data_IF_050716749077
#
_entry.id   IF_050716749077
#
_cell.length_a   1.000
_cell.length_b   1.000
_cell.length_c   1.000
_cell.angle_alpha   90.00
_cell.angle_beta   90.00
_cell.angle_gamma   90.00
#
_symmetry.space_group_name_H-M   'P 1'
#
loop_
_entity.id
_entity.type
_entity.pdbx_description
1 polymer ?
#
# COMPACT_ATOMS: atom_id res chain seq x y z
N UNK A 1 -9.60 23.89 27.86
CA UNK A 1 -9.27 22.61 28.28
C UNK A 1 -8.28 21.98 27.95
N UNK A 2 -7.79 20.86 29.04
CA UNK A 2 -6.76 20.53 28.78
C UNK A 2 -6.44 19.77 27.24
N UNK A 3 -7.56 18.43 26.96
CA UNK A 3 -8.22 17.78 26.08
C UNK A 3 -8.03 18.15 25.38
N UNK A 4 -8.57 19.60 24.43
CA UNK A 4 -8.81 20.43 23.62
C UNK A 4 -7.61 20.72 23.16
N UNK A 5 -6.79 21.20 24.04
CA UNK A 5 -5.41 21.68 23.40
C UNK A 5 -4.31 20.69 23.35
N UNK A 6 -4.23 19.37 23.75
CA UNK A 6 -3.62 18.27 23.44
C UNK A 6 -4.31 17.62 21.98
N UNK A 7 -5.49 17.66 21.70
CA UNK A 7 -6.01 17.88 20.37
C UNK A 7 -5.60 18.60 19.38
N UNK A 8 -5.94 20.04 19.71
CA UNK A 8 -5.21 20.78 18.48
C UNK A 8 -3.55 20.41 18.78
N UNK A 9 -2.53 20.20 19.47
CA UNK A 9 -1.52 19.78 19.14
C UNK A 9 -1.46 18.79 18.32
N UNK A 10 -1.65 17.42 18.62
CA UNK A 10 -1.59 16.47 17.76
C UNK A 10 -2.23 16.57 16.13
N UNK A 11 -3.48 17.14 16.28
CA UNK A 11 -3.76 17.65 14.69
C UNK A 11 -2.75 18.36 14.02
N UNK A 12 -1.94 19.55 14.60
CA UNK A 12 -0.98 19.98 13.95
C UNK A 12 -0.19 19.67 14.02
N UNK A 13 0.34 18.41 14.84
CA UNK A 13 2.07 17.17 14.64
C UNK A 13 1.44 16.95 13.32
N UNK A 14 0.16 16.57 13.29
CA UNK A 14 -0.71 15.26 12.14
C UNK A 14 0.14 16.00 10.78
N UNK A 15 -0.81 16.90 10.28
CA UNK A 15 0.17 18.43 9.41
C UNK A 15 1.19 18.36 9.39
N UNK A 16 2.17 18.66 9.79
CA UNK A 16 3.63 18.88 9.63
C UNK A 16 4.17 17.74 8.96
N UNK A 17 4.74 17.86 7.77
CA UNK A 17 5.98 16.75 7.12
C UNK A 17 6.91 16.57 7.98
N UNK A 18 7.05 15.19 7.93
CA UNK A 18 7.68 14.61 8.37
C UNK A 18 7.35 13.98 10.19
N UNK A 19 5.92 14.07 10.55
CA UNK A 19 5.58 14.21 11.78
C UNK A 19 5.92 12.91 12.25
N UNK A 20 6.55 12.74 13.59
CA UNK A 20 6.66 11.15 13.99
C UNK A 20 4.78 10.36 14.67
N UNK A 21 4.97 9.42 13.43
CA UNK A 21 2.98 9.15 14.21
C UNK A 21 3.13 8.88 15.19
N UNK A 22 4.13 8.06 16.04
CA UNK A 22 4.17 7.99 17.35
C UNK A 22 3.90 8.83 18.39
N UNK A 23 4.26 10.24 17.83
CA UNK A 23 4.05 11.66 19.12
C UNK A 23 2.62 11.71 18.62
N UNK A 24 2.06 11.80 17.29
CA UNK A 24 0.82 12.25 17.33
C UNK A 24 -0.12 11.47 18.02
N UNK A 25 0.17 9.90 17.85
CA UNK A 25 -0.66 8.79 18.80
C UNK A 25 -0.67 8.99 19.91
N UNK A 26 0.54 9.31 20.47
CA UNK A 26 0.49 9.73 22.00
C UNK A 26 -0.43 10.70 22.33
N UNK A 27 -0.14 11.59 21.60
CA UNK A 27 -0.80 13.33 22.13
C UNK A 27 -2.17 13.29 21.96
N UNK A 28 -2.84 12.12 21.11
CA UNK A 28 -4.16 12.51 21.27
C UNK A 28 -4.70 11.26 22.07
N UNK A 29 -3.74 10.52 22.20
CA UNK A 29 -4.40 9.41 23.50
C UNK A 29 -4.53 9.90 25.03
N UNK A 30 -3.01 10.38 25.08
CA UNK A 30 -3.42 11.19 26.45
C UNK A 30 -4.51 12.69 26.70
N UNK A 31 -4.77 13.20 25.17
CA UNK A 31 -5.97 14.07 25.12
C UNK A 31 -7.52 13.28 25.83
N UNK A 32 -7.66 11.88 24.91
CA UNK A 32 -8.90 10.71 25.62
C UNK A 32 -8.58 10.41 26.95
N UNK A 33 -7.61 10.28 27.46
CA UNK A 33 -7.60 9.42 28.91
C UNK A 33 -7.59 10.64 29.98
N UNK A 34 -7.07 12.27 30.09
CA UNK A 34 -6.92 12.96 30.70
C UNK A 34 -9.25 13.55 30.60
N UNK A 35 -9.51 13.22 29.17
CA UNK A 35 -11.22 13.41 29.25
C UNK A 35 -11.66 14.50 29.66
N UNK A 36 -11.35 15.63 29.64
CA UNK A 36 -11.94 17.29 30.22
C UNK A 36 -12.26 18.09 28.56
N UNK A 37 -13.13 17.94 28.39
CA UNK A 37 -13.61 18.58 27.04
C UNK A 37 -14.61 19.55 27.07
N UNK A 38 -14.44 20.79 26.68
CA UNK A 38 -15.25 21.91 26.58
C UNK A 38 -15.80 22.29 25.51
N UNK A 39 -14.73 21.94 24.39
CA UNK A 39 -15.11 21.63 22.66
C UNK A 39 -15.73 20.28 22.80
N UNK A 40 -17.28 20.64 21.72
CA UNK A 40 -17.62 19.11 21.38
C UNK A 40 -16.37 18.28 20.17
N UNK A 41 -14.85 18.02 20.75
CA UNK A 41 -14.02 17.80 19.82
C UNK A 41 -13.65 16.07 20.62
N UNK A 42 -14.10 15.68 21.03
CA UNK A 42 -13.99 13.84 21.98
C UNK A 42 -14.19 12.86 21.02
N UNK A 43 -15.42 13.37 19.92
CA UNK A 43 -15.75 12.48 18.53
C UNK A 43 -14.04 12.43 17.80
N UNK A 44 -14.43 13.58 17.21
CA UNK A 44 -13.09 14.50 16.22
C UNK A 44 -11.60 13.61 16.63
N UNK A 45 -11.46 13.72 18.14
CA UNK A 45 -10.20 13.07 18.75
C UNK A 45 -9.90 11.35 18.62
N UNK A 46 -11.14 11.07 19.12
CA UNK A 46 -11.53 9.48 18.48
C UNK A 46 -11.44 8.89 17.15
N UNK A 47 -11.87 10.25 15.87
CA UNK A 47 -11.22 9.55 14.90
C UNK A 47 -9.76 9.31 14.88
N UNK A 48 -8.98 10.61 14.77
CA UNK A 48 -7.86 10.87 14.89
C UNK A 48 -6.98 9.67 15.42
N UNK A 49 -7.36 9.42 16.61
CA UNK A 49 -6.53 8.16 17.32
C UNK A 49 -6.89 6.75 16.48
N UNK A 50 -8.26 6.41 16.43
CA UNK A 50 -8.59 5.48 15.15
C UNK A 50 -7.51 5.80 13.66
N UNK A 51 -7.28 6.64 12.92
CA UNK A 51 -6.91 6.84 12.02
C UNK A 51 -5.10 6.57 12.47
N UNK A 52 -4.74 7.02 13.15
CA UNK A 52 -3.36 6.67 13.45
C UNK A 52 -3.12 5.05 14.40
N UNK A 53 -3.87 4.71 14.61
CA UNK A 53 -4.15 3.57 15.07
C UNK A 53 -3.84 2.56 13.79
N UNK A 54 -4.88 3.00 12.37
CA UNK A 54 -4.54 2.84 11.67
C UNK A 54 -3.64 2.57 10.89
N UNK A 55 -3.23 3.90 10.29
CA UNK A 55 -1.68 3.80 10.22
C UNK A 55 -0.44 3.33 10.62
N UNK A 56 -0.54 3.23 12.00
CA UNK A 56 0.31 1.90 12.85
C UNK A 56 -0.12 0.60 12.57
N UNK A 57 -0.42 -0.04 11.89
CA UNK A 57 -0.82 -1.40 11.16
C UNK A 57 -1.53 -1.95 12.83
N UNK A 58 -2.71 -1.47 13.45
CA UNK A 58 -3.01 -1.65 14.32
C UNK A 58 -4.63 -1.40 14.15
N UNK A 59 -5.12 -1.95 12.71
CA UNK A 59 -6.71 -1.96 12.39
C UNK A 59 -7.66 -2.64 13.32
N UNK A 60 -7.28 -3.56 14.31
CA UNK A 60 -8.14 -4.15 15.02
C UNK A 60 -8.24 -3.24 16.50
N UNK A 61 -7.73 -2.67 17.17
CA UNK A 61 -7.65 -1.24 17.81
C UNK A 61 -7.92 -0.27 17.68
N UNK A 62 -7.92 0.28 16.17
CA UNK A 62 -8.74 0.65 15.53
C UNK A 62 -10.28 1.15 15.65
N UNK A 63 -10.50 -0.26 15.03
CA UNK A 63 -12.11 -0.85 15.19
C UNK A 63 -12.86 -0.47 16.81
N UNK A 64 -11.71 -1.01 17.45
CA UNK A 64 -12.15 -0.87 19.01
C UNK A 64 -12.93 0.25 19.55
N UNK A 65 -11.74 1.39 18.97
CA UNK A 65 -12.14 3.12 19.54
C UNK A 65 -12.82 3.43 18.87
N UNK A 66 -13.19 3.37 17.63
CA UNK A 66 -14.90 3.41 16.43
C UNK A 66 -16.09 2.83 17.37
N UNK A 67 -15.67 1.87 17.51
CA UNK A 67 -17.17 1.03 17.93
C UNK A 67 -17.58 1.11 19.55
N UNK A 68 -16.41 2.19 20.21
CA UNK A 68 -16.60 2.14 21.91
C UNK A 68 -18.27 3.06 21.50
N UNK A 69 -18.96 2.92 22.49
CA UNK A 69 -20.04 3.89 23.06
C UNK A 69 -19.23 5.50 23.33
N UNK A 70 -20.33 6.92 22.71
CA UNK A 70 -21.41 6.66 22.00
C UNK A 70 -20.93 6.48 20.49
N UNK A 71 -21.36 5.35 19.61
CA UNK A 71 -20.70 5.38 17.96
C UNK A 71 -20.95 6.83 17.77
N UNK A 72 -19.92 6.92 16.58
CA UNK A 72 -19.41 7.90 15.86
C UNK A 72 -20.33 7.31 14.10
N UNK A 73 -21.10 8.42 13.73
CA UNK A 73 -21.58 7.84 12.47
C UNK A 73 -21.20 9.10 11.48
N UNK A 74 -19.74 9.14 11.07
CA UNK A 74 -19.54 10.18 10.40
C UNK A 74 -18.98 9.60 8.92
N UNK A 75 -18.76 10.65 8.55
CA UNK A 75 -17.65 9.85 6.74
C UNK A 75 -16.23 9.21 6.67
N UNK A 76 -15.26 10.28 7.55
CA UNK A 76 -14.70 10.16 8.19
C UNK A 76 -14.09 8.79 8.93
N UNK A 77 -15.04 8.39 10.01
CA UNK A 77 -15.25 7.48 10.96
C UNK A 77 -16.12 5.87 9.65
N UNK A 78 -16.73 6.25 9.06
CA UNK A 78 -17.02 4.95 8.19
C UNK A 78 -16.21 4.71 7.12
N UNK A 79 -15.28 5.53 6.91
CA UNK A 79 -14.25 5.48 5.92
C UNK A 79 -12.85 4.36 6.33
N UNK A 80 -12.64 5.13 7.68
CA UNK A 80 -11.31 4.14 8.57
C UNK A 80 -12.06 2.80 9.04
N UNK A 81 -13.34 2.70 9.27
CA UNK A 81 -13.71 1.16 9.40
C UNK A 81 -13.68 0.31 8.24
N UNK A 82 -13.93 0.38 7.45
CA UNK A 82 -14.10 -0.15 6.14
C UNK A 82 -12.70 -0.37 5.93
N UNK A 83 -11.89 0.50 5.99
CA UNK A 83 -10.23 0.57 5.57
C UNK A 83 -9.97 -0.42 6.34
N UNK A 84 -9.84 -0.36 7.84
CA UNK A 84 -9.80 -1.53 8.40
C UNK A 84 -9.88 -2.86 8.64
N UNK A 85 -10.96 -2.78 8.29
CA UNK A 85 -11.89 -4.17 8.13
C UNK A 85 -11.34 -5.04 7.18
N UNK A 86 -10.55 -4.02 6.07
CA UNK A 86 -9.87 -5.09 4.74
C UNK A 86 -8.52 -5.41 4.77
N UNK A 87 -8.43 -4.19 5.83
CA UNK A 87 -6.59 -4.61 6.51
C UNK A 87 -6.49 -6.15 7.33
N UNK A 88 -7.16 -6.12 7.91
CA UNK A 88 -7.53 -7.32 8.55
C UNK A 88 -7.65 -8.56 8.27
N UNK A 89 -7.97 -8.65 6.86
CA UNK A 89 -8.06 -9.50 5.77
C UNK A 89 -8.20 -10.75 5.71
N UNK A 90 -9.31 -11.08 6.85
CA UNK A 90 -10.19 -12.10 7.21
C UNK A 90 -11.37 -11.94 6.39
N UNK A 91 -11.81 -13.33 5.93
CA UNK A 91 -13.21 -13.81 4.29
C UNK A 91 -14.17 -12.98 5.98
N UNK A 92 -14.50 -12.78 6.97
CA UNK A 92 -15.34 -12.49 7.24
C UNK A 92 -15.58 -10.63 7.45
N UNK A 93 -13.98 -10.15 7.58
CA UNK A 93 -13.86 -8.50 7.62
C UNK A 93 -14.30 -8.06 6.20
N UNK A 94 -13.01 -9.31 5.55
CA UNK A 94 -13.94 -8.13 4.05
C UNK A 94 -14.86 -8.58 3.53
N UNK A 95 -15.93 -9.31 4.17
CA UNK A 95 -17.04 -9.43 3.71
C UNK A 95 -18.18 -8.19 4.53
N UNK A 96 -18.08 -8.13 5.30
CA UNK A 96 -18.03 -6.75 6.69
C UNK A 96 -17.84 -5.68 5.72
N UNK A 97 -16.53 -5.59 4.89
CA UNK A 97 -15.90 -3.95 4.36
C UNK A 97 -17.18 -4.03 3.22
N UNK A 98 -16.84 -4.86 2.60
CA UNK A 98 -17.99 -4.93 1.21
C UNK A 98 -19.30 -4.42 1.42
N UNK A 99 -19.88 -4.80 2.48
CA UNK A 99 -21.08 -4.39 2.98
C UNK A 99 -21.12 -3.25 3.60
N UNK A 100 -20.23 -2.18 4.32
CA UNK A 100 -20.52 -1.46 4.58
C UNK A 100 -20.10 -0.24 3.33
N UNK A 101 -19.15 -0.64 2.58
CA UNK A 101 -18.89 -0.08 0.95
C UNK A 101 -20.82 0.07 0.43
N UNK A 102 -21.23 -0.83 0.29
CA UNK A 102 -22.72 -0.72 -0.26
C UNK A 102 -23.19 -0.18 0.61
N UNK A 103 -23.36 -0.03 1.78
CA UNK A 103 -24.21 0.95 2.59
C UNK A 103 -23.50 2.42 2.64
N UNK A 104 -22.52 3.01 2.15
CA UNK A 104 -21.65 4.13 2.54
C UNK A 104 -21.60 4.82 1.29
N UNK A 105 -22.01 3.92 0.39
CA UNK A 105 -21.97 4.13 -1.31
C UNK A 105 -23.72 4.96 -1.36
N UNK A 106 -24.46 4.90 -0.43
CA UNK A 106 -25.82 5.36 -0.75
C UNK A 106 -25.54 6.64 0.09
N UNK A 107 -25.06 6.86 1.74
CA UNK A 107 -24.92 8.08 2.50
C UNK A 107 -24.34 8.79 1.89
N UNK A 108 -22.86 8.45 1.80
CA UNK A 108 -21.90 9.13 1.18
C UNK A 108 -22.00 9.57 -0.17
N UNK A 109 -22.68 9.45 -1.20
CA UNK A 109 -23.01 9.48 -2.38
C UNK A 109 -21.85 10.07 -3.27
N UNK A 110 -21.10 11.49 -2.74
CA UNK A 110 -19.94 12.11 -3.41
C UNK A 110 -18.73 12.11 -2.81
N UNK A 111 -18.69 11.49 -2.08
CA UNK A 111 -17.30 11.22 -1.32
C UNK A 111 -16.45 10.08 -1.89
N UNK A 112 -15.96 10.58 -2.79
CA UNK A 112 -14.75 9.70 -3.94
C UNK A 112 -13.78 8.91 -3.12
N UNK A 113 -13.62 8.47 -1.91
CA UNK A 113 -12.70 7.98 -0.85
C UNK A 113 -13.34 6.65 -0.98
N UNK A 114 -14.58 6.55 -0.91
CA UNK A 114 -14.99 5.03 -0.58
C UNK A 114 -14.90 4.24 -1.92
N UNK A 115 -15.32 4.79 -3.57
CA UNK A 115 -15.11 3.95 -4.72
C UNK A 115 -13.61 3.54 -4.33
N UNK A 116 -12.79 4.53 -3.79
CA UNK A 116 -10.94 4.11 -4.74
C UNK A 116 -10.62 3.36 -3.52
N UNK A 117 -10.81 3.38 -1.92
CA UNK A 117 -10.55 2.77 -1.41
C UNK A 117 -11.05 1.06 -1.83
N UNK A 118 -12.19 1.10 -2.33
CA UNK A 118 -12.80 -0.39 -2.58
C UNK A 118 -12.28 -0.94 -3.71
N UNK A 119 -12.06 -0.07 -4.85
CA UNK A 119 -10.79 -0.55 -5.79
C UNK A 119 -9.98 -0.69 -5.95
N UNK A 120 -9.30 -0.23 -4.90
CA UNK A 120 -7.39 -0.12 -4.21
C UNK A 120 -7.31 -1.78 -3.81
N UNK A 121 -8.54 -2.39 -2.27
CA UNK A 121 -8.51 -3.42 -2.11
C UNK A 121 -8.70 -4.72 -3.40
N UNK A 122 -9.46 -4.63 -4.11
CA UNK A 122 -10.28 -5.53 -4.88
C UNK A 122 -9.05 -5.84 -5.98
N UNK A 123 -8.79 -4.57 -6.44
CA UNK A 123 -7.63 -4.95 -7.01
C UNK A 123 -6.45 -5.80 -6.73
N UNK A 124 -5.85 -5.16 -5.56
CA UNK A 124 -4.75 -5.96 -4.44
C UNK A 124 -5.34 -7.43 -4.42
N UNK A 125 -6.75 -7.69 -4.20
CA UNK A 125 -6.73 -9.54 -4.08
C UNK A 125 -6.64 -9.94 -5.47
N UNK A 126 -7.47 -9.24 -6.44
CA UNK A 126 -6.74 -9.77 -7.77
C UNK A 126 -5.80 -10.07 -8.39
N UNK A 127 -4.97 -9.13 -8.41
CA UNK A 127 -3.34 -9.57 -8.40
C UNK A 127 -2.68 -10.24 -7.75
N UNK A 128 -2.83 -10.42 -6.33
CA UNK A 128 -2.20 -11.06 -5.52
C UNK A 128 -2.70 -12.77 -6.24
N UNK A 129 -4.11 -13.05 -6.54
CA UNK A 129 -4.89 -14.32 -7.31
C UNK A 129 -4.14 -14.44 -8.87
N UNK A 130 -3.84 -13.32 -9.21
CA UNK A 130 -3.52 -13.98 -11.01
C UNK A 130 -1.69 -14.51 -10.59
N UNK A 131 -1.19 -13.71 -9.57
CA UNK A 131 0.45 -14.10 -9.27
C UNK A 131 0.67 -15.68 -8.95
N UNK A 132 -0.38 -16.09 -8.02
CA UNK A 132 -0.88 -17.37 -7.68
C UNK A 132 -0.99 -18.25 -8.35
N UNK A 133 -1.43 -17.97 -9.57
CA UNK A 133 -2.05 -18.89 -10.58
C UNK A 133 -3.25 -19.07 -10.28
N UNK A 134 -4.37 -18.38 -9.34
CA UNK A 134 -5.54 -18.60 -8.79
C UNK A 134 -6.38 -18.57 -10.47
N UNK A 135 -7.72 -18.95 -10.82
CA UNK A 135 -8.68 -18.15 -11.42
C UNK A 135 -9.74 -17.41 -10.64
N UNK A 136 -9.12 -16.43 -10.85
CA UNK A 136 -10.34 -15.23 -9.96
C UNK A 136 -11.29 -15.17 -10.43
N UNK A 137 -12.25 -15.91 -9.52
CA UNK A 137 -13.97 -15.47 -10.30
C UNK A 137 -14.32 -14.57 -8.96
N UNK A 138 -14.86 -13.43 -9.72
CA UNK A 138 -15.13 -12.24 -9.10
C UNK A 138 -16.53 -11.95 -8.58
N UNK A 139 -16.16 -11.77 -7.07
CA UNK A 139 -17.38 -11.99 -6.67
C UNK A 139 -18.79 -11.44 -6.92
N UNK A 140 -20.03 -11.76 -6.75
CA UNK A 140 -21.10 -11.21 -7.58
C UNK A 140 -21.53 -9.59 -6.60
N UNK A 141 -21.25 -9.63 -5.44
CA UNK A 141 -21.11 -8.56 -4.82
C UNK A 141 -20.33 -7.29 -5.38
N UNK A 142 -18.80 -7.68 -5.58
CA UNK A 142 -17.82 -6.67 -5.96
C UNK A 142 -17.89 -6.73 -7.88
N UNK A 143 -18.75 -7.11 -8.01
CA UNK A 143 -19.63 -7.22 -9.34
C UNK A 143 -20.32 -6.16 -9.83
N UNK A 144 -21.58 -6.73 -8.63
CA UNK A 144 -22.74 -5.25 -8.64
C UNK A 144 -22.28 -3.96 -8.19
N UNK A 145 -21.27 -3.58 -7.11
CA UNK A 145 -21.03 -2.67 -6.86
C UNK A 145 -19.81 -1.46 -7.41
N UNK A 146 -19.20 -2.40 -8.42
CA UNK A 146 -18.11 -1.51 -9.35
C UNK A 146 -19.11 -1.21 -10.76
N UNK A 147 -20.39 -2.58 -11.21
CA UNK A 147 -20.91 -1.53 -12.07
C UNK A 147 -21.82 -0.37 -11.74
N UNK A 148 -21.99 -0.45 -10.24
CA UNK A 148 -22.68 0.55 -9.78
C UNK A 148 -22.56 1.82 -9.38
N UNK A 149 -20.50 1.58 -9.30
CA UNK A 149 -19.67 2.93 -9.35
C UNK A 149 -19.66 3.49 -10.28
N UNK A 150 -19.40 2.41 -11.39
CA UNK A 150 -19.34 2.38 -12.91
C UNK A 150 -20.18 3.90 -13.55
N UNK A 151 -21.15 3.69 -13.54
CA UNK A 151 -22.55 4.85 -13.58
C UNK A 151 -22.76 6.32 -12.75
N UNK A 152 -21.42 6.09 -11.72
CA UNK A 152 -21.68 7.26 -10.79
C UNK A 152 -19.82 8.22 -11.35
N UNK A 153 -19.50 7.40 -11.92
CA UNK A 153 -17.96 7.76 -12.18
C UNK A 153 -17.55 9.00 -12.69
N UNK A 154 -18.54 9.41 -13.60
CA UNK A 154 -18.54 10.77 -14.15
C UNK A 154 -18.41 11.78 -13.06
N UNK A 155 -19.27 11.94 -11.83
CA UNK A 155 -19.40 12.87 -11.24
C UNK A 155 -18.36 13.05 -9.99
N UNK A 156 -16.97 12.34 -10.55
CA UNK A 156 -16.36 12.31 -9.58
C UNK A 156 -15.12 13.11 -10.19
N UNK A 157 -14.11 13.70 -9.12
CA UNK A 157 -13.19 14.87 -9.72
C UNK A 157 -11.43 13.91 -9.63
N UNK A 158 -11.64 13.41 -8.83
CA UNK A 158 -10.11 12.46 -8.25
C UNK A 158 -10.14 11.33 -8.38
N UNK A 159 -9.16 10.73 -9.17
CA UNK A 159 -8.63 9.15 -9.23
C UNK A 159 -9.95 8.71 -10.19
N UNK A 160 -10.48 9.25 -11.03
CA UNK A 160 -11.87 8.76 -11.99
C UNK A 160 -10.96 7.65 -13.40
N UNK A 161 -9.67 7.65 -13.56
CA UNK A 161 -9.62 7.13 -14.94
C UNK A 161 -8.89 6.02 -14.03
N UNK A 162 -8.30 6.19 -13.04
CA UNK A 162 -8.06 4.78 -12.37
C UNK A 162 -8.38 4.19 -11.93
N UNK A 163 -9.88 4.86 -11.00
CA UNK A 163 -10.86 3.60 -11.04
C UNK A 163 -11.80 3.23 -12.30
N UNK A 164 -12.38 3.88 -13.08
CA UNK A 164 -12.34 3.44 -14.61
C UNK A 164 -11.65 2.13 -15.09
N UNK A 165 -10.16 2.02 -14.93
CA UNK A 165 -9.15 0.78 -15.03
C UNK A 165 -9.19 -0.29 -13.90
N UNK A 166 -9.42 0.15 -13.32
CA UNK A 166 -9.61 -0.55 -11.80
C UNK A 166 -11.31 -1.63 -11.88
N UNK A 167 -12.34 -0.61 -11.97
CA UNK A 167 -13.45 -1.22 -12.03
C UNK A 167 -13.69 -2.31 -13.64
N UNK A 168 -12.65 -1.99 -14.16
CA UNK A 168 -12.61 -2.93 -15.19
C UNK A 168 -12.62 -4.54 -15.13
N UNK A 169 -11.77 -4.61 -14.46
CA UNK A 169 -11.23 -6.08 -13.81
C UNK A 169 -12.34 -6.65 -13.59
N UNK A 170 -13.20 -5.99 -12.92
CA UNK A 170 -14.48 -6.22 -11.83
C UNK A 170 -15.77 -6.30 -13.26
N UNK A 171 -16.01 -6.12 -13.95
CA UNK A 171 -17.05 -5.89 -15.16
C UNK A 171 -17.24 -7.33 -16.23
N UNK A 172 -18.32 -7.68 -16.67
CA UNK A 172 -18.36 -8.56 -17.16
C UNK A 172 -18.29 -8.48 -19.66
N UNK A 173 -17.27 -8.72 -19.94
CA UNK A 173 -17.77 -9.25 -21.36
C UNK A 173 -17.81 -7.86 -22.17
N UNK A 174 -18.57 -7.55 -22.97
CA UNK A 174 -18.29 -6.47 -24.24
C UNK A 174 -18.07 -5.04 -23.53
N UNK A 175 -18.95 -4.51 -21.99
CA UNK A 175 -18.71 -3.36 -21.16
C UNK A 175 -16.68 -3.23 -20.80
N UNK A 176 -16.61 -4.35 -20.24
CA UNK A 176 -15.14 -4.11 -19.74
C UNK A 176 -14.60 -3.70 -21.41
N UNK A 177 -14.42 -4.51 -22.33
CA UNK A 177 -13.43 -3.88 -23.60
C UNK A 177 -13.65 -2.56 -23.96
N UNK A 178 -15.04 -1.86 -24.18
CA UNK A 178 -15.56 -0.85 -24.55
C UNK A 178 -14.99 0.03 -23.73
N UNK A 179 -15.03 -0.10 -21.89
CA UNK A 179 -14.99 0.66 -21.02
C UNK A 179 -13.15 1.11 -21.36
N UNK A 180 -12.31 0.28 -20.98
CA UNK A 180 -10.98 0.06 -21.34
C UNK A 180 -10.42 0.62 -22.80
N UNK A 181 -11.13 1.01 -24.01
CA UNK A 181 -10.85 1.04 -24.83
C UNK A 181 -10.82 2.47 -25.03
N UNK A 182 -12.11 3.00 -24.48
CA UNK A 182 -12.54 4.89 -24.41
C UNK A 182 -11.67 5.10 -23.19
N UNK A 183 -10.95 4.23 -22.06
CA UNK A 183 -9.95 4.79 -21.07
C UNK A 183 -8.53 5.20 -21.77
N UNK A 184 -8.11 3.84 -22.09
CA UNK A 184 -6.48 3.94 -23.44
C UNK A 184 -6.75 5.37 -23.98
N UNK A 185 -7.80 5.66 -24.93
CA UNK A 185 -7.93 7.31 -25.25
C UNK A 185 -7.32 8.40 -24.49
N UNK A 186 -7.84 7.81 -23.31
CA UNK A 186 -7.36 9.82 -21.98
C UNK A 186 -5.96 9.16 -21.43
N UNK A 187 -5.48 8.10 -21.03
CA UNK A 187 -4.30 7.77 -20.71
C UNK A 187 -3.18 6.89 -21.54
N UNK A 188 -2.22 7.41 -21.42
CA UNK A 188 -1.10 6.55 -21.87
C UNK A 188 -0.27 6.29 -20.92
N UNK A 189 -0.52 6.60 -19.66
CA UNK A 189 0.37 6.26 -18.22
C UNK A 189 0.08 5.37 -17.46
N UNK A 190 -1.09 4.21 -17.40
CA UNK A 190 -0.96 3.74 -16.18
C UNK A 190 -0.58 2.20 -16.15
N UNK A 191 0.01 1.44 -15.52
CA UNK A 191 0.60 0.38 -15.47
C UNK A 191 -1.01 -0.78 -15.53
N UNK A 192 -1.16 -0.15 -14.38
CA UNK A 192 -2.51 -1.56 -14.46
C UNK A 192 -3.45 -1.12 -15.61
N UNK A 193 -3.06 -0.21 -16.31
CA UNK A 193 -4.11 -0.41 -17.47
C UNK A 193 -3.89 -1.56 -18.55
N UNK A 194 -2.13 -1.47 -18.68
CA UNK A 194 -1.24 -2.65 -19.58
C UNK A 194 -1.95 -3.87 -19.25
N UNK A 195 -2.26 -4.02 -17.57
CA UNK A 195 -2.57 -5.40 -16.95
C UNK A 195 -3.97 -5.09 -17.41
N UNK A 196 -4.53 -4.47 -17.36
CA UNK A 196 -6.13 -4.65 -17.40
C UNK A 196 -6.68 -5.10 -19.40
N UNK A 197 -6.34 -4.46 -19.74
CA UNK A 197 -6.24 -4.23 -21.36
C UNK A 197 -5.85 -5.37 -21.63
N UNK A 198 -4.61 -6.46 -21.62
CA UNK A 198 -3.57 -7.34 -21.84
C UNK A 198 -5.04 -8.71 -21.68
N UNK A 199 -5.05 -8.34 -20.40
CA UNK A 199 -6.69 -9.68 -19.57
C UNK A 199 -7.64 -9.19 -20.22
N UNK A 200 -8.10 -8.70 -20.79
CA UNK A 200 -9.27 -8.42 -22.00
C UNK A 200 -9.39 -8.62 -23.25
N UNK A 201 -7.90 -8.80 -23.42
CA UNK A 201 -7.92 -8.58 -24.86
C UNK A 201 -7.94 -8.13 -25.70
N UNK A 202 -7.77 -6.48 -25.27
CA UNK A 202 -7.88 -5.28 -25.87
C UNK A 202 -6.65 -4.97 -26.59
N UNK A 203 -5.60 -5.12 -25.78
CA UNK A 203 -4.26 -5.31 -26.52
C UNK A 203 -3.51 -6.54 -26.58
N UNK A 204 -2.54 -6.51 -27.13
CA UNK A 204 -1.64 -8.05 -27.36
C UNK A 204 -0.48 -7.74 -26.42
N UNK A 205 0.09 -9.00 -25.97
CA UNK A 205 1.49 -9.23 -25.24
C UNK A 205 2.05 -8.04 -25.55
N UNK A 206 2.56 -7.83 -26.66
CA UNK A 206 3.61 -7.20 -27.60
C UNK A 206 3.96 -5.76 -26.94
N UNK A 207 2.10 -5.16 -27.13
CA UNK A 207 1.58 -3.47 -27.30
C UNK A 207 1.49 -3.47 -25.67
N UNK A 208 0.94 -4.65 -25.01
CA UNK A 208 0.81 -4.22 -23.30
C UNK A 208 2.32 -4.09 -22.55
N UNK A 209 3.36 -4.84 -23.02
CA UNK A 209 4.34 -5.43 -22.33
C UNK A 209 5.32 -3.69 -22.45
N UNK A 210 4.96 -3.36 -24.43
CA UNK A 210 5.80 -2.01 -24.66
C UNK A 210 5.04 -0.69 -23.53
N UNK A 211 4.01 -0.46 -23.51
CA UNK A 211 3.00 0.12 -22.47
C UNK A 211 3.27 -0.05 -21.22
N UNK A 212 3.38 -0.88 -20.38
CA UNK A 212 3.60 -1.42 -19.49
C UNK A 212 5.08 -0.78 -18.74
N UNK A 213 6.05 -1.01 -19.58
CA UNK A 213 7.57 -0.57 -19.49
C UNK A 213 7.83 0.94 -19.80
N UNK A 214 6.85 1.57 -20.83
CA UNK A 214 7.23 2.75 -21.01
C UNK A 214 6.72 3.81 -20.32
N UNK A 215 6.03 2.94 -19.40
CA UNK A 215 5.24 4.00 -18.55
C UNK A 215 5.47 3.27 -17.18
N UNK A 216 6.41 2.53 -16.89
CA UNK A 216 7.18 1.89 -15.64
C UNK A 216 7.61 3.22 -14.79
N UNK A 217 7.23 3.56 -13.94
CA UNK A 217 7.52 5.19 -13.55
C UNK A 217 8.80 4.68 -12.49
N UNK A 218 9.22 5.26 -12.30
CA UNK A 218 10.08 5.42 -10.54
C UNK A 218 9.65 4.96 -9.01
N UNK A 219 8.22 4.51 -9.34
CA UNK A 219 7.95 4.01 -7.89
C UNK A 219 7.17 2.81 -8.47
N UNK A 220 7.32 1.34 -8.21
CA UNK A 220 6.48 0.30 -8.95
C UNK A 220 6.03 -1.19 -7.47
N UNK A 221 5.03 -1.22 -7.93
CA UNK A 221 4.23 -2.26 -6.66
C UNK A 221 5.07 -3.40 -7.09
N UNK A 222 5.24 -4.29 -6.74
CA UNK A 222 6.05 -5.25 -6.80
C UNK A 222 4.98 -6.25 -7.51
N UNK A 223 4.08 -6.47 -6.56
CA UNK A 223 2.58 -7.44 -6.98
C UNK A 223 2.68 -7.00 -8.33
N UNK A 224 1.64 -5.82 -8.58
CA UNK A 224 1.60 -5.15 -10.28
C UNK A 224 2.58 -5.63 -10.97
N UNK A 225 3.31 -5.58 -10.86
CA UNK A 225 4.58 -5.84 -11.91
C UNK A 225 4.46 -7.82 -11.97
N UNK A 226 4.56 -8.24 -10.93
CA UNK A 226 4.48 -9.85 -11.07
C UNK A 226 3.31 -10.56 -11.42
N UNK A 227 2.13 -9.55 -11.38
CA UNK A 227 0.83 -9.82 -11.55
C UNK A 227 0.75 -9.64 -13.55
N UNK A 228 1.66 -8.35 -14.07
CA UNK A 228 1.93 -8.34 -15.20
C UNK A 228 2.75 -9.26 -15.79
N UNK A 229 4.02 -9.74 -15.43
CA UNK A 229 4.56 -10.90 -15.91
C UNK A 229 3.88 -12.21 -15.73
N UNK A 230 3.13 -12.69 -15.16
CA UNK A 230 2.17 -14.06 -15.17
C UNK A 230 1.22 -13.72 -16.33
N UNK A 231 1.17 -12.52 -17.00
CA UNK A 231 0.53 -12.71 -18.19
C UNK A 231 1.21 -13.09 -19.42
N UNK A 232 2.50 -12.81 -19.41
CA UNK A 232 3.29 -12.52 -20.85
C UNK A 232 3.56 -14.00 -20.98
N UNK A 233 3.09 -14.46 -21.99
CA UNK A 233 3.19 -16.00 -21.96
C UNK A 233 4.31 -16.53 -23.45
N UNK A 234 4.98 -15.09 -24.47
CA UNK A 234 5.96 -14.84 -25.65
C UNK A 234 7.40 -15.19 -24.88
N UNK A 235 8.19 -15.96 -25.34
CA UNK A 235 9.24 -16.24 -24.65
C UNK A 235 10.18 -15.22 -25.19
N UNK A 236 10.41 -14.21 -25.87
CA UNK A 236 11.01 -13.28 -26.53
C UNK A 236 10.87 -12.08 -26.14
N UNK A 237 9.49 -11.64 -25.27
CA UNK A 237 9.58 -10.70 -24.31
C UNK A 237 9.73 -10.69 -22.95
N UNK A 238 9.75 -12.59 -22.76
CA UNK A 238 10.72 -12.66 -21.42
C UNK A 238 12.03 -12.17 -21.14
N UNK A 239 13.05 -12.31 -22.12
CA UNK A 239 13.95 -11.83 -22.48
C UNK A 239 14.23 -10.37 -22.56
N UNK A 240 13.22 -9.72 -22.97
CA UNK A 240 13.27 -8.56 -23.26
C UNK A 240 12.59 -8.09 -21.36
N UNK A 241 12.46 -8.36 -20.57
CA UNK A 241 11.86 -8.20 -19.53
C UNK A 241 13.32 -8.23 -18.41
N UNK A 242 13.93 -9.39 -18.72
CA UNK A 242 15.45 -9.15 -18.30
C UNK A 242 15.84 -7.77 -18.21
N UNK A 243 16.06 -7.19 -19.73
CA UNK A 243 16.88 -5.62 -20.40
C UNK A 243 16.05 -5.01 -19.66
N UNK A 244 14.81 -5.01 -19.27
CA UNK A 244 14.11 -3.82 -18.57
C UNK A 244 14.78 -3.73 -17.14
N UNK A 245 14.64 -4.72 -16.30
CA UNK A 245 15.05 -4.99 -15.43
C UNK A 245 16.75 -5.11 -14.99
N UNK A 246 17.76 -5.30 -15.66
CA UNK A 246 18.64 -4.76 -15.29
C UNK A 246 18.76 -3.45 -15.68
N UNK A 247 18.40 -2.73 -16.07
CA UNK A 247 18.39 -1.01 -16.29
C UNK A 247 17.45 -0.47 -15.61
N UNK A 248 17.16 -1.09 -14.64
CA UNK A 248 15.33 -0.11 -13.86
C UNK A 248 16.24 1.25 -13.11
N UNK A 249 16.10 2.23 -13.27
CA UNK A 249 15.96 2.87 -11.68
C UNK A 249 14.99 3.90 -11.13
N UNK A 250 14.85 3.38 -9.38
CA UNK A 250 13.18 3.81 -9.07
C UNK A 250 13.34 2.81 -7.87
N UNK A 251 12.32 3.07 -6.99
CA UNK A 251 11.89 2.06 -6.14
C UNK A 251 11.10 1.13 -6.06
N UNK A 252 10.64 -0.19 -5.78
CA UNK A 252 9.97 -1.44 -6.03
C UNK A 252 9.80 -1.26 -4.60
N UNK A 253 8.20 -1.44 -4.45
CA UNK A 253 7.56 -1.47 -2.99
C UNK A 253 6.92 -2.63 -3.24
N UNK A 254 6.76 -3.48 -1.97
CA UNK A 254 6.37 -5.18 -1.82
C UNK A 254 5.05 -4.54 -0.16
N UNK A 255 3.56 -5.14 -0.71
CA UNK A 255 2.97 -5.13 0.58
C UNK A 255 1.97 -6.81 0.45
N UNK A 256 3.06 -7.46 1.28
CA UNK A 256 3.03 -8.97 1.19
C UNK A 256 2.09 -9.66 2.39
N UNK A 257 1.28 -8.41 3.32
CA UNK A 257 0.09 -9.28 4.22
C UNK A 257 -1.65 -8.37 2.84
N UNK A 258 -1.30 -7.63 1.92
CA UNK A 258 -2.46 -6.86 1.42
C UNK A 258 -3.10 -6.13 1.61
N UNK A 259 -2.35 -5.28 2.61
CA UNK A 259 -3.30 -4.36 3.77
C UNK A 259 -3.13 -2.59 3.43
N UNK A 260 -2.51 -2.29 1.91
CA UNK A 260 -2.14 -1.29 1.13
C UNK A 260 -0.97 -0.40 2.10
N UNK A 261 -0.07 -0.79 3.16
CA UNK A 261 1.03 -0.62 3.21
C UNK A 261 2.41 -1.50 3.47
N UNK A 262 3.20 -0.73 2.56
CA UNK A 262 4.71 -1.67 2.33
C UNK A 262 5.33 -1.83 3.28
N UNK A 263 5.91 -3.27 3.81
CA UNK A 263 6.56 -3.83 4.46
C UNK A 263 7.96 -3.44 3.88
N UNK A 264 7.96 -3.42 2.27
CA UNK A 264 9.89 -3.50 1.67
C UNK A 264 9.63 -2.17 0.99
N UNK A 265 10.45 -1.64 0.45
CA UNK A 265 10.95 -0.83 0.24
C UNK A 265 12.55 -0.98 -0.48
N UNK A 266 12.70 -1.32 -1.96
CA UNK A 266 13.89 -1.62 -2.70
C UNK A 266 14.29 -0.27 -3.93
N UNK A 267 15.46 0.37 -3.27
CA UNK A 267 15.96 1.44 -4.10
C UNK A 267 16.46 1.08 -5.43
N UNK A 268 16.01 1.10 -6.03
CA UNK A 268 17.51 0.11 -7.67
C UNK A 268 17.84 1.45 -8.15
N UNK A 269 19.72 1.25 -8.42
CA UNK A 269 20.03 1.86 -9.52
C UNK A 269 20.77 1.10 -10.88
N UNK A 270 20.63 1.28 -11.47
CA UNK A 270 21.03 0.93 -13.06
C UNK A 270 20.68 -0.98 -12.72
N UNK A 271 19.33 -1.56 -12.35
CA UNK A 271 19.14 -3.14 -11.94
C UNK A 271 19.37 -3.69 -10.94
N UNK A 272 19.92 -2.72 -10.23
CA UNK A 272 21.36 -2.86 -8.78
C UNK A 272 20.51 -2.59 -7.61
N UNK A 273 19.92 -3.01 -6.34
CA UNK A 273 19.58 -2.61 -5.52
C UNK A 273 20.75 -1.54 -4.65
N UNK A 274 20.33 -0.40 -4.21
CA UNK A 274 21.27 1.05 -3.99
C UNK A 274 20.80 1.08 -2.44
N UNK A 275 19.33 0.16 -2.29
CA UNK A 275 19.20 0.60 -0.81
C UNK A 275 17.83 -0.01 -0.43
N UNK A 276 17.75 -0.90 0.72
CA UNK A 276 16.86 -2.02 1.18
C UNK A 276 16.14 -1.60 2.61
N UNK A 277 14.75 -1.03 2.75
CA UNK A 277 14.16 -0.43 3.52
C UNK A 277 12.79 -1.51 4.17
N UNK A 278 13.12 -2.28 5.07
CA UNK A 278 12.03 -3.19 5.73
C UNK A 278 11.54 -3.32 7.00
N UNK A 279 10.17 -3.57 7.10
CA UNK A 279 9.41 -3.57 8.08
C UNK A 279 8.92 -4.50 8.66
N UNK A 280 9.63 -5.69 9.65
CA UNK A 280 9.38 -6.67 9.64
C UNK A 280 8.22 -7.43 10.06
N UNK A 281 8.05 -6.45 11.09
CA UNK A 281 6.82 -6.95 12.44
C UNK A 281 5.59 -6.21 11.95
N UNK A 282 5.05 -5.65 10.57
CA UNK A 282 4.55 -4.84 10.38
C UNK A 282 3.78 -3.94 10.72
N UNK A 283 4.41 -2.60 11.71
CA UNK A 283 4.27 -1.78 12.88
C UNK A 283 4.00 -0.76 12.17
N UNK A 284 4.53 -0.56 10.63
CA UNK A 284 5.00 0.70 10.16
C UNK A 284 5.88 1.56 10.87
N UNK A 285 7.05 0.87 11.60
CA UNK A 285 8.36 1.69 11.33
C UNK A 285 9.32 0.60 10.90
N UNK A 286 10.26 1.01 9.83
CA UNK A 286 11.65 0.52 9.68
C UNK A 286 12.09 -0.05 10.50
N UNK A 287 12.19 -1.50 10.73
CA UNK A 287 13.30 -2.51 11.39
C UNK A 287 14.47 -2.71 11.18
N UNK A 288 14.32 -3.00 9.78
CA UNK A 288 16.20 -3.18 9.05
C UNK A 288 15.52 -2.19 7.61
N UNK A 289 17.46 -1.63 7.33
CA UNK A 289 17.44 -0.50 6.49
C UNK A 289 19.10 -0.93 5.86
N UNK A 290 19.38 -1.42 4.53
CA UNK A 290 20.50 -1.70 4.24
C UNK A 290 20.93 -0.70 2.84
N UNK A 291 22.63 -0.58 2.96
CA UNK A 291 22.70 0.59 2.18
C UNK A 291 23.81 -0.10 1.38
N UNK A 292 23.50 -0.67 -0.08
CA UNK A 292 24.14 -1.25 -0.91
C UNK A 292 24.96 -0.51 -1.71
N UNK A 293 26.20 -1.73 -2.46
CA UNK A 293 26.81 -1.30 -3.65
C UNK A 293 27.00 -2.36 -4.54
N UNK A 294 26.43 -1.81 -5.83
CA UNK A 294 26.09 -2.87 -6.53
C UNK A 294 25.28 -4.19 -6.41
N UNK A 295 24.37 -3.96 -5.27
CA UNK A 295 23.39 -4.65 -4.88
C UNK A 295 24.31 -5.47 -3.89
N UNK A 296 25.08 -4.89 -3.68
CA UNK A 296 26.10 -6.11 -2.12
C UNK A 296 25.78 -5.09 -1.17
N UNK A 297 25.42 -5.38 0.22
CA UNK A 297 25.26 -5.01 1.41
C UNK A 297 26.62 -4.62 1.60
N UNK A 298 26.40 -2.71 2.15
CA UNK A 298 27.96 -2.41 2.79
C UNK A 298 27.55 -2.11 4.06
N UNK A 299 25.97 -1.43 4.37
CA UNK A 299 25.89 -1.37 5.93
C UNK A 299 24.82 -1.70 6.13
N UNK A 300 24.15 -2.85 7.10
CA UNK A 300 22.65 -2.50 7.22
C UNK A 300 22.67 -2.05 8.71
N UNK A 301 21.50 -1.54 9.23
CA UNK A 301 21.15 -0.91 10.00
C UNK A 301 20.16 -1.57 10.77
N UNK A 302 20.06 -2.28 12.30
CA UNK A 302 18.46 -2.53 12.92
C UNK A 302 18.30 -1.99 13.45
N UNK A 303 17.09 -1.47 13.15
CA UNK A 303 16.73 -0.07 14.16
C UNK A 303 16.26 -0.67 15.81
N UNK A 304 15.35 -1.48 16.23
CA UNK A 304 14.88 -1.85 16.78
C UNK A 304 16.07 -2.25 18.05
N UNK A 305 17.16 -2.65 18.07
CA UNK A 305 18.30 -3.09 18.24
C UNK A 305 19.13 -2.32 18.69
N UNK A 306 19.43 -1.51 17.62
CA UNK A 306 20.44 -0.40 17.39
C UNK A 306 21.36 -0.97 17.14
N UNK A 307 22.12 -2.04 16.28
CA UNK A 307 22.87 -2.66 16.01
C UNK A 307 23.19 -1.69 14.14
N UNK A 308 24.58 -1.46 13.96
CA UNK A 308 24.84 -1.50 12.26
C UNK A 308 26.14 -2.62 12.13
N UNK A 309 25.81 -3.21 11.30
CA UNK A 309 26.45 -4.19 10.63
C UNK A 309 27.84 -3.62 9.12
N UNK A 310 29.00 -3.48 9.52
CA UNK A 310 29.78 -2.66 8.42
C UNK A 310 30.17 -4.08 7.61
N UNK A 311 30.15 -4.35 6.59
CA UNK A 311 30.69 -5.58 5.28
C UNK A 311 32.04 -4.78 4.90
N UNK A 312 33.04 -5.14 4.94
CA UNK A 312 34.52 -5.33 4.17
C UNK A 312 33.77 -5.41 2.63
N UNK A 313 33.99 -6.70 2.67
CA UNK A 313 33.52 -7.39 1.34
C UNK A 313 32.11 -8.55 1.76
N UNK A 314 31.44 -8.15 1.10
CA UNK A 314 29.61 -8.97 1.88
C UNK A 314 30.24 -10.71 1.03
N UNK A 315 29.79 -11.60 1.74
CA UNK A 315 28.86 -11.67 3.20
C UNK A 315 29.96 -11.41 4.74
N UNK A 316 30.99 -11.07 4.63
CA UNK A 316 32.00 -11.14 5.60
C UNK A 316 32.04 -9.83 6.42
N UNK A 317 31.61 -9.72 7.51
CA UNK A 317 31.30 -8.64 8.51
C UNK A 317 32.89 -7.73 9.17
N UNK A 318 32.66 -6.85 8.95
CA UNK A 318 34.30 -6.08 9.38
C UNK A 318 34.40 -5.59 10.75
N UNK A 319 33.06 -4.87 10.98
CA UNK A 319 32.52 -4.60 12.19
C UNK A 319 31.40 -4.27 12.45
N UNK A 320 30.44 -4.75 13.88
CA UNK A 320 29.33 -4.62 14.15
C UNK A 320 29.22 -3.41 15.29
N UNK A 321 28.56 -2.47 15.53
CA UNK A 321 28.52 -1.54 16.11
C UNK A 321 26.95 -1.45 17.06
N UNK A 322 27.13 -1.30 18.36
CA UNK A 322 26.20 -1.14 19.42
C UNK A 322 26.43 -0.01 20.05
N UNK A 323 24.87 0.35 20.52
CA UNK A 323 25.26 1.71 21.67
C UNK A 323 26.11 1.56 22.67
N UNK A 324 26.48 0.13 23.40
CA UNK A 324 27.48 -0.69 24.02
C UNK A 324 28.39 -0.68 23.83
N UNK A 325 28.97 -0.10 22.76
CA UNK A 325 30.50 -0.81 22.24
C UNK A 325 30.48 -1.85 20.86
N UNK A 326 31.81 -1.40 20.58
CA UNK A 326 31.69 -2.18 18.80
C UNK A 326 33.00 -3.19 19.20
N UNK A 327 32.25 -3.91 18.02
CA UNK A 327 33.40 -5.64 18.14
C UNK A 327 33.88 -5.32 16.27
N UNK A 328 35.34 -5.57 15.83
CA UNK A 328 35.72 -5.53 14.78
C UNK A 328 36.16 -7.35 14.48
N UNK A 329 35.89 -7.15 13.24
CA UNK A 329 36.49 -9.06 13.15
C UNK A 329 37.28 -9.00 11.86
N UNK A 330 38.68 -9.69 12.14
CA UNK A 330 39.38 -9.79 11.14
C UNK A 330 39.37 -10.94 9.99
N UNK A 331 39.16 -10.82 8.91
CA UNK A 331 39.16 -12.44 8.20
C UNK A 331 40.06 -12.85 7.60
N UNK A 332 40.70 -14.16 8.06
CA UNK A 332 41.61 -15.04 7.66
C UNK A 332 41.73 -16.16 7.34
N UNK A 333 41.77 -16.35 5.48
CA UNK A 333 41.65 -17.21 4.98
C UNK A 333 39.72 -17.79 4.04
N UNK A 334 39.17 -18.67 5.18
CA UNK A 334 37.66 -19.14 5.06
C UNK A 334 36.69 -19.17 6.49
N UNK A 335 37.97 -18.78 7.35
CA UNK A 335 37.11 -18.58 9.19
C UNK A 335 37.15 -16.94 9.57
N UNK A 336 36.49 -16.47 10.57
CA UNK A 336 36.42 -15.20 10.92
C UNK A 336 37.54 -15.79 12.11
N UNK A 337 38.51 -14.84 12.68
CA UNK A 337 39.52 -14.68 13.65
C UNK A 337 38.60 -13.68 15.19
#
# INVERSE_FOLDING_TARGET
SISDLLYIKATSLNHLEGSVNAEVLSTVREALEVDNWINNNKNNARILYADMLSETCNPEASLDVLNEAPLIYTADAEFIRIKDLYRIGTNDSINQAREKVETSRRIYSKDERFPYLFFMFETLFYENALVRGIDYEVPAKVQKIALDYIVKLPDYKTHKIEMEIMASLFTPGEFKTRLLKATGEKTNADSIYALAALRAGVLTEEKAFNLFFENLGSSVQLLTLEAFVSLIKDPALSENLQKHLNSFEGSVYADDNLDLINELEIVYERGRAASIKFDENNDGIIDISAFCDYGEPLLVVCEPEGFEVHYGIYPYVETIFHSEGSATFDFVGTDYV
#
